data_IF_353110709834
#
_entry.id   IF_353110709834
#
_cell.length_a   1.000
_cell.length_b   1.000
_cell.length_c   1.000
_cell.angle_alpha   90.00
_cell.angle_beta   90.00
_cell.angle_gamma   90.00
#
_symmetry.space_group_name_H-M   'P 1'
#
loop_
_entity.id
_entity.type
_entity.pdbx_description
1 polymer ?
#
# COMPACT_ATOMS: atom_id res chain seq x y z
N UNK A 1 -15.64 1.58 42.93
CA UNK A 1 -15.15 1.84 41.73
C UNK A 1 -16.08 2.32 40.11
N UNK A 2 -15.54 3.75 40.21
CA UNK A 2 -17.03 4.08 39.05
C UNK A 2 -16.62 3.33 37.59
N UNK A 3 -17.49 3.57 36.63
CA UNK A 3 -18.27 2.68 35.56
C UNK A 3 -16.81 2.95 34.91
N UNK A 4 -16.01 2.23 34.18
CA UNK A 4 -14.99 2.51 33.08
C UNK A 4 -15.36 3.21 31.90
N UNK A 5 -16.54 3.03 31.92
CA UNK A 5 -17.54 3.99 30.57
C UNK A 5 -17.31 5.48 30.70
N UNK A 6 -18.09 5.62 32.22
CA UNK A 6 -18.21 6.81 33.05
C UNK A 6 -16.59 7.60 33.28
N UNK A 7 -15.86 7.32 33.56
CA UNK A 7 -14.62 7.46 33.55
C UNK A 7 -14.14 7.96 32.43
N UNK A 8 -14.32 7.55 31.22
CA UNK A 8 -13.81 7.77 29.87
C UNK A 8 -14.44 8.97 29.09
N UNK A 9 -15.58 8.57 29.81
CA UNK A 9 -16.56 10.06 29.28
C UNK A 9 -16.56 11.26 29.95
N UNK A 10 -15.94 11.13 31.27
CA UNK A 10 -15.50 12.35 32.30
C UNK A 10 -14.24 12.51 31.61
N UNK A 11 -13.26 11.75 31.47
CA UNK A 11 -12.07 12.16 30.69
C UNK A 11 -11.74 13.39 29.81
N UNK A 12 -12.63 12.91 28.66
CA UNK A 12 -12.80 13.42 27.44
C UNK A 12 -13.53 14.60 27.71
N UNK A 13 -14.10 15.07 28.14
CA UNK A 13 -14.83 16.28 28.36
C UNK A 13 -14.11 17.02 29.52
N UNK A 14 -12.91 16.99 29.52
CA UNK A 14 -12.06 17.92 30.66
C UNK A 14 -11.22 18.84 30.26
N UNK A 15 -10.96 19.68 30.94
CA UNK A 15 -10.28 20.79 30.23
C UNK A 15 -8.87 20.55 30.04
N UNK A 16 -8.23 19.49 31.02
CA UNK A 16 -7.27 18.98 30.89
C UNK A 16 -6.78 17.77 29.83
N UNK A 17 -7.68 17.18 29.53
CA UNK A 17 -7.96 16.83 28.14
C UNK A 17 -7.90 17.50 27.31
N UNK A 18 -8.73 18.43 27.06
CA UNK A 18 -8.69 19.51 25.53
C UNK A 18 -7.52 20.30 25.25
N UNK A 19 -6.98 20.40 26.29
CA UNK A 19 -5.43 21.19 26.41
C UNK A 19 -4.36 20.17 25.73
N UNK A 20 -4.29 18.92 26.67
CA UNK A 20 -3.48 18.14 26.16
C UNK A 20 -3.59 17.28 24.79
N UNK A 21 -4.34 17.56 24.17
CA UNK A 21 -4.86 16.58 22.96
C UNK A 21 -5.03 17.71 21.83
N UNK A 22 -4.41 19.26 22.19
CA UNK A 22 -4.51 20.33 21.14
C UNK A 22 -2.92 20.12 20.70
N UNK A 23 -2.48 19.64 19.34
CA UNK A 23 -0.89 19.12 19.23
C UNK A 23 -0.32 20.97 18.87
N UNK A 24 -1.76 21.98 19.14
CA UNK A 24 -0.66 23.21 19.32
C UNK A 24 -0.11 23.77 20.52
N UNK A 25 -0.78 23.56 21.51
CA UNK A 25 -0.32 23.58 22.54
C UNK A 25 1.11 22.83 23.23
N UNK A 26 1.81 21.77 22.52
CA UNK A 26 2.82 21.59 22.41
C UNK A 26 4.23 22.30 22.19
N UNK A 27 4.65 22.64 22.84
CA UNK A 27 6.05 23.51 22.35
C UNK A 27 7.15 23.02 22.17
N UNK A 28 7.24 21.96 21.89
CA UNK A 28 8.18 20.71 21.70
C UNK A 28 7.92 19.83 20.16
N UNK A 29 7.75 20.36 18.98
CA UNK A 29 7.14 19.34 18.47
C UNK A 29 7.72 18.19 17.76
N UNK A 30 9.55 17.70 18.25
CA UNK A 30 9.77 16.67 17.96
C UNK A 30 9.35 15.73 18.80
N UNK A 31 9.46 16.06 20.50
CA UNK A 31 8.62 15.46 21.65
C UNK A 31 7.55 15.06 21.06
N UNK A 32 6.14 15.93 20.47
CA UNK A 32 4.91 15.25 20.24
C UNK A 32 4.95 14.54 19.14
N UNK A 33 5.78 14.55 17.62
CA UNK A 33 6.04 13.71 17.23
C UNK A 33 6.89 11.85 18.19
N UNK A 34 7.75 11.70 18.61
CA UNK A 34 7.65 10.84 19.14
C UNK A 34 6.69 9.84 19.61
N UNK A 35 5.88 10.75 20.79
CA UNK A 35 4.72 9.86 20.55
C UNK A 35 3.44 9.79 20.24
N UNK A 36 2.97 10.48 19.22
CA UNK A 36 1.78 10.29 18.03
C UNK A 36 1.47 9.64 16.96
N UNK A 37 3.64 9.77 16.30
CA UNK A 37 3.93 9.47 15.12
C UNK A 37 4.36 7.97 15.68
N UNK A 38 4.07 7.21 14.23
CA UNK A 38 4.75 5.84 13.97
C UNK A 38 5.47 6.27 12.77
N UNK A 39 6.80 5.69 12.76
CA UNK A 39 7.13 6.08 11.00
C UNK A 39 6.47 5.13 10.12
N UNK A 40 6.42 5.55 9.11
CA UNK A 40 5.39 5.07 7.69
C UNK A 40 6.45 4.48 7.19
N UNK A 41 5.97 2.92 6.59
CA UNK A 41 6.51 1.90 5.88
C UNK A 41 7.91 2.14 4.70
N UNK A 42 8.09 3.85 4.51
CA UNK A 42 9.02 4.26 3.89
C UNK A 42 9.98 4.39 3.91
N UNK A 43 10.63 4.30 5.48
CA UNK A 43 11.78 4.51 6.30
C UNK A 43 12.71 3.26 5.43
N UNK A 44 13.88 4.20 5.40
CA UNK A 44 15.15 3.42 4.68
C UNK A 44 15.63 1.81 5.32
N UNK A 45 15.34 1.67 6.66
CA UNK A 45 15.85 0.49 7.55
C UNK A 45 15.09 -0.61 7.00
N UNK A 46 13.43 -0.49 6.35
CA UNK A 46 13.29 -1.57 5.68
C UNK A 46 13.24 -1.74 3.71
N UNK A 47 13.49 -0.68 3.58
CA UNK A 47 14.61 -0.53 1.87
C UNK A 47 15.79 -0.92 1.82
N UNK A 48 16.48 -0.97 3.01
CA UNK A 48 18.12 -1.37 3.17
C UNK A 48 18.22 -2.61 3.02
N UNK A 49 17.10 -3.36 3.34
CA UNK A 49 17.38 -5.03 3.44
C UNK A 49 17.45 -5.76 2.28
N UNK A 50 18.33 -5.51 1.09
CA UNK A 50 19.05 -5.89 0.10
C UNK A 50 19.87 -5.41 -0.42
N UNK A 51 20.90 -6.78 -0.72
CA UNK A 51 22.48 -6.36 -0.89
C UNK A 51 22.81 -5.59 -2.19
N UNK A 52 23.54 -4.71 -1.82
CA UNK A 52 23.56 -4.01 -3.18
C UNK A 52 24.50 -4.73 -4.05
N UNK A 53 23.59 -4.29 -4.88
CA UNK A 53 24.71 -4.44 -6.39
C UNK A 53 26.08 -5.03 -6.68
N UNK A 54 26.45 -5.94 -6.42
CA UNK A 54 28.36 -5.82 -6.36
C UNK A 54 28.67 -4.89 -7.36
N UNK A 55 29.74 -4.18 -7.05
CA UNK A 55 29.95 -2.98 -8.21
C UNK A 55 31.01 -4.17 -9.09
N UNK A 56 30.70 -4.75 -10.17
CA UNK A 56 31.42 -4.78 -10.84
C UNK A 56 32.71 -3.97 -11.14
N UNK A 57 33.82 -4.38 -10.84
CA UNK A 57 35.22 -3.41 -10.61
C UNK A 57 35.82 -3.15 -12.14
N UNK A 58 36.08 -2.29 -12.49
CA UNK A 58 36.85 -2.00 -13.74
C UNK A 58 38.20 -1.81 -13.56
N UNK A 59 38.46 -2.86 -14.75
CA UNK A 59 39.81 -2.97 -14.87
C UNK A 59 40.62 -1.51 -15.56
N UNK A 60 40.98 -0.47 -14.96
CA UNK A 60 41.42 0.68 -15.62
C UNK A 60 42.82 0.41 -16.74
N UNK A 61 41.92 0.57 -18.33
CA UNK A 61 42.82 0.60 -19.15
C UNK A 61 42.28 0.25 -20.60
N UNK A 62 41.05 -0.04 -20.63
CA UNK A 62 40.58 -0.76 -22.18
C UNK A 62 39.57 0.18 -22.04
N UNK A 63 39.73 1.07 -23.91
CA UNK A 63 39.16 2.21 -24.15
C UNK A 63 37.22 1.86 -23.96
N UNK A 64 36.56 2.67 -23.79
CA UNK A 64 35.14 2.56 -23.71
C UNK A 64 34.75 2.14 -24.71
N UNK A 65 34.04 0.87 -25.21
CA UNK A 65 33.48 -0.04 -26.43
C UNK A 65 32.17 0.73 -26.06
N UNK A 66 31.86 1.85 -27.43
CA UNK A 66 30.90 2.55 -27.64
C UNK A 66 29.65 1.45 -28.16
N UNK A 67 27.81 2.06 -28.00
CA UNK A 67 26.92 1.64 -28.24
C UNK A 67 26.73 1.35 -29.91
N UNK A 68 27.62 1.03 -31.09
CA UNK A 68 27.91 1.24 -31.93
C UNK A 68 27.22 2.25 -32.13
N UNK A 69 25.91 2.12 -33.69
CA UNK A 69 25.18 2.91 -34.36
C UNK A 69 24.89 4.02 -33.10
N UNK A 70 24.16 3.57 -32.16
CA UNK A 70 23.44 3.90 -31.03
C UNK A 70 24.57 5.46 -30.54
N UNK A 71 25.46 5.56 -30.58
CA UNK A 71 26.63 5.95 -30.65
C UNK A 71 26.37 7.54 -31.16
N UNK A 72 25.64 7.52 -32.56
CA UNK A 72 25.29 9.03 -33.26
C UNK A 72 23.88 9.68 -32.51
N UNK A 73 23.56 9.23 -31.63
CA UNK A 73 22.29 10.19 -31.08
C UNK A 73 23.01 11.20 -30.12
N UNK A 74 22.16 11.79 -30.11
CA UNK A 74 22.50 13.01 -28.76
C UNK A 74 22.17 12.51 -27.78
N UNK A 75 22.45 12.48 -26.45
CA UNK A 75 22.53 12.37 -25.01
C UNK A 75 21.06 12.29 -24.79
N UNK A 76 20.69 13.34 -24.52
CA UNK A 76 19.07 13.52 -24.48
C UNK A 76 18.45 12.78 -25.16
N UNK A 77 18.64 12.23 -26.47
CA UNK A 77 17.48 11.01 -27.57
C UNK A 77 17.85 10.04 -26.50
N UNK A 78 19.47 9.68 -26.33
CA UNK A 78 19.43 8.13 -25.80
C UNK A 78 18.93 8.02 -24.01
N UNK A 79 18.61 9.21 -23.51
CA UNK A 79 17.81 9.63 -22.31
C UNK A 79 16.27 9.25 -22.71
N UNK A 80 15.77 10.01 -23.15
CA UNK A 80 14.35 9.66 -23.70
C UNK A 80 13.81 8.75 -24.09
N UNK A 81 15.05 7.34 -25.03
CA UNK A 81 14.93 6.35 -25.09
C UNK A 81 15.00 5.31 -24.14
N UNK A 82 15.76 5.63 -23.00
CA UNK A 82 15.89 4.87 -21.80
C UNK A 82 14.43 5.26 -20.88
N UNK A 83 14.03 6.29 -20.67
CA UNK A 83 12.38 6.43 -20.13
C UNK A 83 11.81 5.95 -20.85
N UNK A 84 11.52 5.14 -21.99
CA UNK A 84 10.73 4.31 -22.60
C UNK A 84 10.58 2.39 -22.45
N UNK A 85 11.64 2.46 -21.77
CA UNK A 85 12.03 1.06 -21.27
C UNK A 85 11.91 0.50 -20.17
N UNK A 86 11.20 -0.50 -20.15
CA UNK A 86 11.23 -0.94 -18.45
C UNK A 86 12.64 -1.15 -18.17
N UNK A 87 12.87 -1.68 -16.33
CA UNK A 87 14.19 -1.74 -15.61
C UNK A 87 14.81 -2.79 -16.44
N UNK A 88 14.04 -4.05 -16.79
CA UNK A 88 15.19 -5.02 -17.49
C UNK A 88 15.93 -4.71 -18.72
N UNK A 89 15.10 -3.80 -19.68
CA UNK A 89 15.25 -3.79 -20.80
C UNK A 89 16.67 -2.67 -20.46
N UNK A 90 16.28 -1.57 -20.03
CA UNK A 90 17.33 -0.91 -19.62
C UNK A 90 18.72 -1.20 -18.79
N UNK A 91 18.87 -2.22 -17.90
CA UNK A 91 20.06 -3.04 -17.21
C UNK A 91 20.37 -3.93 -18.25
N UNK A 92 19.69 -4.55 -18.79
CA UNK A 92 19.89 -5.29 -20.26
C UNK A 92 20.78 -4.65 -21.52
N UNK A 93 20.47 -3.14 -21.72
CA UNK A 93 21.26 -2.25 -22.66
C UNK A 93 22.60 -2.09 -22.15
N UNK A 94 22.21 -1.84 -20.68
CA UNK A 94 23.80 -1.41 -19.70
C UNK A 94 25.21 -2.68 -19.37
N UNK A 95 24.39 -4.05 -20.18
CA UNK A 95 25.04 -5.18 -20.13
C UNK A 95 25.60 -5.00 -21.28
N UNK A 96 25.44 -4.61 -22.80
CA UNK A 96 25.91 -4.49 -23.85
C UNK A 96 27.69 -3.75 -24.03
N UNK A 97 27.87 -2.88 -23.41
CA UNK A 97 29.05 -1.80 -23.71
C UNK A 97 29.06 -1.33 -22.38
N UNK A 98 30.14 -0.63 -22.40
CA UNK A 98 30.99 0.27 -20.82
C UNK A 98 30.25 1.81 -21.26
N UNK A 99 29.53 1.91 -22.53
CA UNK A 99 29.34 3.75 -22.31
C UNK A 99 27.81 3.64 -22.27
N UNK A 100 26.99 2.40 -22.48
CA UNK A 100 25.88 1.98 -21.67
C UNK A 100 25.39 1.80 -20.72
N UNK A 101 26.49 1.31 -19.93
CA UNK A 101 26.21 1.16 -18.59
C UNK A 101 26.42 2.86 -17.96
N UNK A 102 27.40 3.42 -18.67
CA UNK A 102 28.09 4.73 -17.66
C UNK A 102 26.41 5.43 -17.85
N UNK A 103 25.87 5.51 -19.02
CA UNK A 103 24.74 6.38 -19.69
C UNK A 103 23.82 5.82 -18.37
N UNK A 104 23.35 4.65 -18.03
CA UNK A 104 22.52 3.90 -17.34
C UNK A 104 22.61 4.71 -15.86
N UNK A 105 23.91 4.67 -15.13
CA UNK A 105 24.01 4.95 -14.32
C UNK A 105 24.13 6.26 -14.10
N UNK A 106 24.17 7.21 -15.16
CA UNK A 106 23.82 8.89 -15.37
C UNK A 106 22.59 9.32 -15.61
N UNK A 107 21.62 7.71 -15.92
CA UNK A 107 20.09 8.65 -16.42
C UNK A 107 19.43 8.67 -14.85
N UNK A 108 18.79 10.55 -15.24
CA UNK A 108 17.93 10.73 -13.52
C UNK A 108 17.14 9.70 -12.99
N UNK A 109 15.99 9.36 -13.56
CA UNK A 109 14.91 8.52 -13.44
C UNK A 109 15.64 7.60 -12.57
N UNK A 110 16.27 6.21 -13.47
CA UNK A 110 16.77 5.17 -13.15
C UNK A 110 17.61 5.14 -11.62
N UNK A 111 18.55 6.12 -11.63
CA UNK A 111 19.41 6.61 -10.37
C UNK A 111 18.25 6.96 -9.62
N UNK A 112 17.55 7.56 -9.61
CA UNK A 112 16.75 7.68 -8.35
C UNK A 112 16.18 6.97 -8.12
N UNK A 113 15.16 6.15 -9.16
CA UNK A 113 14.57 4.90 -8.76
C UNK A 113 15.16 3.34 -7.99
N UNK A 114 16.47 3.24 -8.45
CA UNK A 114 17.23 2.33 -7.74
C UNK A 114 17.64 2.67 -6.57
N UNK A 115 17.68 3.78 -6.23
CA UNK A 115 18.36 4.75 -5.03
C UNK A 115 17.03 4.43 -3.56
N UNK A 116 16.06 5.20 -4.17
CA UNK A 116 14.93 4.72 -3.27
C UNK A 116 14.42 3.80 -3.17
N UNK A 117 13.89 2.70 -4.03
CA UNK A 117 13.48 1.37 -4.30
C UNK A 117 13.85 0.66 -4.71
N UNK A 118 15.11 -0.01 -3.96
CA UNK A 118 16.31 -0.74 -4.39
C UNK A 118 15.03 -2.37 -4.27
N UNK A 119 14.33 -2.93 -3.85
CA UNK A 119 13.50 -4.19 -3.94
C UNK A 119 12.77 -4.34 -4.99
N UNK A 120 12.58 -3.23 -6.09
CA UNK A 120 11.47 -3.06 -6.95
C UNK A 120 11.74 -3.94 -7.95
N UNK A 121 13.28 -3.75 -8.61
CA UNK A 121 13.56 -4.77 -9.80
C UNK A 121 13.73 -6.02 -9.36
N UNK A 122 13.64 -6.88 -8.02
CA UNK A 122 13.68 -7.92 -7.46
C UNK A 122 12.59 -8.48 -7.30
N UNK A 123 11.08 -7.45 -6.65
CA UNK A 123 10.18 -7.88 -6.55
C UNK A 123 9.40 -7.62 -8.01
N UNK A 124 9.71 -7.13 -9.08
CA UNK A 124 9.33 -7.26 -10.67
C UNK A 124 9.44 -8.86 -11.26
N UNK A 125 11.15 -8.95 -10.78
CA UNK A 125 11.61 -10.29 -11.35
C UNK A 125 10.62 -11.63 -10.75
N UNK A 126 10.77 -11.61 -9.26
CA UNK A 126 9.85 -12.90 -8.72
C UNK A 126 8.50 -13.04 -8.86
N UNK A 127 7.86 -11.47 -9.78
CA UNK A 127 6.68 -11.63 -10.20
C UNK A 127 6.61 -12.10 -11.35
N UNK A 128 7.44 -11.55 -12.38
CA UNK A 128 7.49 -12.31 -13.35
C UNK A 128 6.93 -11.28 -14.54
N UNK A 129 6.94 -9.96 -14.47
CA UNK A 129 6.44 -8.43 -14.43
C UNK A 129 7.91 -7.86 -15.34
N UNK A 130 8.81 -8.33 -15.89
CA UNK A 130 10.29 -7.49 -16.11
C UNK A 130 9.74 -6.56 -17.05
N UNK A 131 8.35 -6.83 -18.38
CA UNK A 131 8.22 -6.25 -19.27
C UNK A 131 6.96 -4.75 -18.81
N UNK A 132 6.56 -4.65 -17.82
CA UNK A 132 5.29 -4.47 -17.68
C UNK A 132 5.29 -2.64 -17.53
N UNK A 133 6.19 -2.18 -16.67
CA UNK A 133 6.19 -0.75 -16.54
C UNK A 133 7.62 0.13 -16.96
N UNK A 134 7.62 1.55 -17.79
CA UNK A 134 8.83 1.62 -18.12
C UNK A 134 9.02 3.19 -17.24
N UNK A 135 10.52 3.16 -17.26
CA UNK A 135 10.83 3.93 -16.19
C UNK A 135 9.96 5.46 -16.15
N UNK A 136 9.61 5.96 -17.77
CA UNK A 136 8.87 7.12 -17.61
C UNK A 136 7.37 7.15 -16.51
N UNK A 137 6.82 6.11 -16.86
CA UNK A 137 5.26 5.62 -15.93
C UNK A 137 5.74 5.27 -14.16
N UNK A 138 7.01 5.09 -14.03
CA UNK A 138 7.91 4.81 -12.67
C UNK A 138 8.37 6.00 -12.02
N UNK A 139 8.51 6.97 -12.91
CA UNK A 139 8.72 7.91 -12.44
C UNK A 139 7.44 9.40 -12.14
N UNK A 140 6.45 8.96 -12.74
CA UNK A 140 5.11 9.89 -12.75
C UNK A 140 4.37 9.34 -11.47
N UNK A 141 4.40 8.35 -11.30
CA UNK A 141 4.04 7.56 -9.88
C UNK A 141 5.17 7.76 -8.69
N UNK A 142 6.34 7.99 -8.76
CA UNK A 142 6.91 8.87 -8.04
C UNK A 142 6.80 9.84 -7.39
N UNK A 143 6.19 10.04 -8.39
CA UNK A 143 5.72 11.85 -8.50
C UNK A 143 4.81 12.79 -7.86
N UNK A 144 3.78 11.28 -7.98
CA UNK A 144 1.99 11.44 -7.26
C UNK A 144 1.97 10.77 -5.85
N UNK A 145 1.32 11.55 -4.99
CA UNK A 145 1.61 11.15 -3.38
C UNK A 145 0.39 9.85 -3.25
N UNK A 146 -0.92 10.06 -4.20
CA UNK A 146 -1.88 9.85 -3.54
C UNK A 146 -2.15 8.81 -4.33
N UNK A 147 -3.05 7.54 -3.96
CA UNK A 147 -3.85 6.16 -3.95
C UNK A 147 -4.64 6.22 -5.14
N UNK A 148 -4.44 5.46 -6.02
CA UNK A 148 -5.33 5.76 -7.08
C UNK A 148 -6.85 5.05 -7.06
N UNK A 149 -7.16 4.43 -5.85
CA UNK A 149 -8.11 4.16 -5.61
C UNK A 149 -8.94 5.26 -4.84
N UNK A 150 -8.60 5.48 -3.86
CA UNK A 150 -9.22 6.13 -2.46
C UNK A 150 -8.83 7.34 -2.14
N UNK A 151 -7.55 7.98 -3.77
CA UNK A 151 -7.16 9.09 -3.02
C UNK A 151 -6.41 9.74 -1.52
N UNK A 152 -6.32 9.12 -0.84
CA UNK A 152 -5.32 9.09 0.67
C UNK A 152 -3.98 8.59 -0.26
N UNK A 153 -3.26 8.96 0.75
CA UNK A 153 -1.23 9.07 0.85
C UNK A 153 -1.37 7.37 0.21
N UNK A 154 -1.04 7.25 -0.73
CA UNK A 154 -0.59 5.86 -0.88
C UNK A 154 1.26 5.36 -0.63
N UNK A 155 1.57 4.67 -0.02
CA UNK A 155 2.84 4.34 0.29
C UNK A 155 3.29 3.11 -0.52
N UNK A 156 2.68 2.02 -1.55
CA UNK A 156 2.88 0.89 -1.89
C UNK A 156 2.65 1.46 -3.40
N UNK A 157 3.85 0.40 -4.30
CA UNK A 157 3.01 0.67 -6.05
C UNK A 157 2.10 -1.24 -6.28
N UNK A 158 1.04 -1.25 -7.00
CA UNK A 158 0.79 -2.56 -6.83
C UNK A 158 1.53 -2.45 -8.12
N UNK A 159 2.29 -3.85 -8.54
CA UNK A 159 3.45 -4.03 -9.46
C UNK A 159 2.92 -4.48 -10.90
N UNK A 160 1.68 -4.94 -10.34
CA UNK A 160 0.68 -5.44 -12.11
C UNK A 160 0.40 -4.34 -12.77
N UNK A 161 -0.06 -3.35 -12.52
CA UNK A 161 -0.64 -2.39 -13.04
C UNK A 161 0.60 -0.73 -13.49
N UNK A 162 1.70 -1.56 -11.97
CA UNK A 162 2.43 0.19 -11.67
C UNK A 162 1.87 1.42 -11.08
N UNK A 163 0.33 1.06 -10.43
CA UNK A 163 0.08 2.02 -9.82
C UNK A 163 0.09 2.48 -8.58
N UNK A 164 0.13 3.32 -7.69
CA UNK A 164 0.69 3.88 -6.16
C UNK A 164 -0.88 3.61 -5.59
N UNK A 165 -0.95 2.72 -4.47
CA UNK A 165 -1.60 2.17 -3.40
C UNK A 165 -1.37 2.61 -2.35
N UNK A 166 -2.75 2.77 -1.46
CA UNK A 166 -2.28 2.31 0.32
C UNK A 166 -2.36 0.81 0.75
N UNK A 167 -1.94 1.03 1.59
CA UNK A 167 -2.10 -0.50 2.45
C UNK A 167 -3.75 -0.85 2.73
N UNK A 168 -4.42 -0.12 3.13
CA UNK A 168 -5.53 -0.62 2.66
C UNK A 168 -6.56 -1.04 1.44
N UNK A 169 -6.10 -0.52 0.10
CA UNK A 169 -6.92 -0.11 -0.82
C UNK A 169 -6.31 -1.67 -1.25
N UNK A 170 -4.53 -2.06 -0.96
CA UNK A 170 -3.77 -3.27 -1.56
C UNK A 170 -4.76 -4.36 -0.83
N UNK A 171 -4.53 -4.39 0.25
CA UNK A 171 -5.53 -5.40 1.23
C UNK A 171 -6.71 -5.56 1.29
N UNK A 172 -7.15 -4.65 0.64
CA UNK A 172 -8.77 -4.97 1.14
C UNK A 172 -9.61 -4.78 0.23
N UNK A 173 -8.91 -4.04 -1.22
CA UNK A 173 -9.35 -3.20 -2.00
C UNK A 173 -9.98 -4.64 -3.31
N UNK A 174 -10.78 -5.04 -3.59
CA UNK A 174 -10.75 -6.52 -4.78
C UNK A 174 -10.06 -6.26 -5.71
N UNK A 175 -9.86 -4.50 -6.56
CA UNK A 175 -9.92 -4.42 -7.14
C UNK A 175 -7.94 -4.46 -8.05
N UNK A 176 -7.48 -4.44 -6.43
CA UNK A 176 -5.86 -4.63 -6.25
C UNK A 176 -5.58 -6.13 -6.06
N UNK A 177 -6.76 -6.90 -6.22
CA UNK A 177 -6.44 -8.57 -6.35
C UNK A 177 -5.79 -8.78 -7.84
N UNK A 178 -5.14 -10.21 -7.41
CA UNK A 178 -4.82 -11.22 -8.85
C UNK A 178 -5.27 -11.96 -8.34
N UNK A 179 -6.05 -12.53 -9.72
CA UNK A 179 -6.89 -13.95 -10.05
C UNK A 179 -6.10 -14.79 -11.43
N UNK A 180 -6.52 -16.67 -11.14
CA UNK A 180 -6.12 -16.96 -12.33
C UNK A 180 -7.04 -16.36 -13.72
N UNK A 181 -5.69 -16.72 -14.65
CA UNK A 181 -6.59 -16.54 -15.95
C UNK A 181 -7.53 -17.05 -16.17
N UNK A 182 -8.26 -18.85 -15.96
CA UNK A 182 -9.32 -19.19 -16.47
C UNK A 182 -10.90 -18.44 -14.82
N UNK A 183 -10.47 -17.78 -14.03
CA UNK A 183 -11.10 -17.54 -13.21
C UNK A 183 -11.59 -16.11 -13.85
N UNK A 184 -10.58 -15.03 -14.44
CA UNK A 184 -10.78 -14.27 -14.88
C UNK A 184 -12.08 -13.82 -15.99
N UNK A 185 -11.16 -14.96 -16.68
CA UNK A 185 -12.19 -15.63 -17.99
C UNK A 185 -13.59 -15.50 -17.54
N UNK A 186 -13.70 -16.59 -16.77
CA UNK A 186 -15.02 -16.71 -16.17
C UNK A 186 -15.62 -15.79 -15.43
N UNK A 187 -15.38 -15.35 -14.56
CA UNK A 187 -16.00 -14.39 -13.42
C UNK A 187 -16.53 -12.74 -14.56
N UNK A 188 -15.40 -12.20 -15.98
CA UNK A 188 -15.99 -11.39 -16.47
C UNK A 188 -16.34 -11.89 -17.71
N UNK A 189 -16.53 -12.86 -18.44
CA UNK A 189 -16.99 -13.52 -19.33
C UNK A 189 -16.02 -12.77 -20.58
N UNK A 190 -14.31 -13.36 -20.37
CA UNK A 190 -13.31 -12.61 -21.49
C UNK A 190 -12.56 -14.06 -22.09
N UNK A 191 -12.64 -13.32 -23.18
CA UNK A 191 -11.62 -14.91 -23.65
C UNK A 191 -10.01 -14.72 -23.45
N UNK A 192 -9.44 -15.73 -23.71
CA UNK A 192 -8.33 -15.90 -22.91
C UNK A 192 -7.37 -15.31 -23.82
N UNK A 193 -7.50 -15.04 -25.16
CA UNK A 193 -6.80 -14.02 -25.96
C UNK A 193 -6.70 -12.36 -25.22
N UNK A 194 -8.02 -11.96 -24.86
CA UNK A 194 -8.53 -10.79 -23.87
C UNK A 194 -7.39 -10.48 -22.91
N UNK A 195 -7.41 -11.98 -21.78
CA UNK A 195 -6.95 -11.67 -20.94
C UNK A 195 -5.23 -11.84 -20.31
N UNK A 196 -4.99 -12.41 -21.46
CA UNK A 196 -3.30 -12.49 -21.73
C UNK A 196 -2.87 -11.41 -22.69
N UNK A 197 -3.75 -10.27 -22.55
CA UNK A 197 -3.16 -8.76 -22.85
C UNK A 197 -2.63 -8.03 -21.82
N UNK A 198 -2.93 -9.01 -20.52
CA UNK A 198 -2.80 -7.80 -19.19
C UNK A 198 -1.71 -8.27 -18.73
N UNK A 199 -0.85 -7.99 -17.76
CA UNK A 199 0.30 -8.06 -17.07
C UNK A 199 0.16 -9.46 -16.50
N UNK A 200 0.88 -10.69 -16.69
CA UNK A 200 1.09 -11.45 -16.65
C UNK A 200 1.85 -12.02 -15.12
N UNK A 201 0.82 -12.06 -14.11
CA UNK A 201 2.09 -12.05 -12.54
C UNK A 201 2.08 -14.23 -13.32
N UNK A 202 3.60 -14.51 -12.95
CA UNK A 202 4.54 -15.62 -12.93
C UNK A 202 5.11 -15.65 -11.47
N UNK A 203 4.06 -15.92 -10.46
CA UNK A 203 4.58 -16.35 -9.02
C UNK A 203 5.17 -18.27 -9.41
N UNK A 204 6.46 -17.65 -8.69
CA UNK A 204 7.45 -18.76 -8.65
C UNK A 204 7.94 -19.44 -7.17
N UNK A 205 7.35 -19.55 -6.73
CA UNK A 205 7.33 -19.77 -4.84
C UNK A 205 7.05 -21.09 -4.49
N UNK A 206 7.78 -21.65 -3.35
CA UNK A 206 7.82 -22.92 -2.22
C UNK A 206 6.94 -21.89 -1.39
N UNK A 207 5.77 -23.41 -1.41
CA UNK A 207 5.25 -22.58 0.20
C UNK A 207 5.28 -24.18 0.81
N UNK A 208 5.10 -23.80 2.05
CA UNK A 208 5.18 -24.79 3.06
C UNK A 208 3.57 -25.40 3.27
N UNK A 209 3.84 -27.28 3.22
CA UNK A 209 2.43 -27.78 2.67
C UNK A 209 1.71 -27.29 4.21
N UNK A 210 0.45 -26.44 4.17
CA UNK A 210 -0.25 -26.12 5.28
C UNK A 210 -0.18 -27.04 6.47
N UNK A 211 0.33 -29.04 6.15
CA UNK A 211 -0.23 -29.95 7.67
C UNK A 211 1.47 -30.09 7.70
N UNK A 212 2.32 -29.79 6.99
CA UNK A 212 3.73 -29.94 6.75
C UNK A 212 4.92 -28.70 6.87
N UNK A 213 5.41 -28.72 8.45
CA UNK A 213 6.07 -27.24 8.15
C UNK A 213 8.10 -28.07 7.40
N UNK A 214 7.92 -28.88 7.59
CA UNK A 214 8.99 -29.48 7.08
C UNK A 214 9.27 -29.70 5.80
N UNK A 215 8.23 -29.84 5.27
CA UNK A 215 7.51 -29.70 3.19
C UNK A 215 7.54 -28.68 2.71
N UNK A 216 8.29 -28.71 1.57
CA UNK A 216 7.77 -27.38 0.98
C UNK A 216 7.01 -27.76 -0.61
N UNK A 217 5.96 -27.79 -0.79
CA UNK A 217 5.10 -27.61 -1.91
C UNK A 217 5.21 -26.24 -2.72
N UNK A 218 6.04 -26.81 -4.06
CA UNK A 218 5.92 -26.10 -5.63
C UNK A 218 4.45 -25.91 -5.66
N UNK A 219 3.67 -24.40 -5.60
CA UNK A 219 2.42 -24.41 -6.18
C UNK A 219 2.73 -23.99 -7.45
N UNK A 220 2.16 -24.95 -8.35
CA UNK A 220 2.15 -25.20 -9.92
C UNK A 220 1.87 -23.54 -10.49
N UNK A 221 2.60 -22.83 -11.44
CA UNK A 221 2.48 -21.46 -11.95
C UNK A 221 1.24 -21.68 -12.34
N UNK A 222 0.40 -21.04 -11.36
CA UNK A 222 -0.78 -19.94 -12.25
C UNK A 222 -0.39 -18.62 -12.73
N UNK A 223 -0.33 -18.31 -13.69
CA UNK A 223 -0.63 -17.02 -14.48
C UNK A 223 -1.44 -16.36 -13.76
N UNK A 224 -1.03 -15.49 -12.90
CA UNK A 224 -2.56 -14.58 -12.55
C UNK A 224 -2.43 -13.26 -12.99
N UNK A 225 -3.68 -12.71 -13.25
CA UNK A 225 -3.51 -11.14 -13.95
C UNK A 225 -4.32 -10.34 -13.34
N UNK A 226 -4.19 -8.98 -12.95
CA UNK A 226 -4.73 -8.23 -11.96
C UNK A 226 -6.27 -7.60 -12.31
N UNK A 227 -7.06 -8.17 -11.27
CA UNK A 227 -8.60 -8.27 -11.24
C UNK A 227 -9.47 -6.91 -11.95
N UNK A 228 -8.55 -5.92 -11.86
CA UNK A 228 -9.11 -4.38 -11.70
C UNK A 228 -8.83 -4.21 -13.32
N UNK A 229 -7.81 -4.46 -13.81
CA UNK A 229 -7.56 -5.08 -15.47
C UNK A 229 -9.14 -5.48 -16.38
N UNK A 230 -9.32 -6.75 -15.34
CA UNK A 230 -10.10 -7.57 -16.27
C UNK A 230 -11.48 -6.98 -16.23
N UNK A 231 -11.82 -6.84 -14.95
CA UNK A 231 -13.13 -5.79 -14.82
C UNK A 231 -13.12 -4.52 -15.84
N UNK A 232 -11.86 -3.94 -15.89
CA UNK A 232 -12.15 -2.68 -16.77
C UNK A 232 -12.45 -2.73 -17.87
N UNK A 233 -11.55 -3.93 -18.24
CA UNK A 233 -11.69 -4.51 -19.98
C UNK A 233 -13.21 -5.09 -20.63
N UNK A 234 -13.94 -6.14 -19.63
CA UNK A 234 -15.01 -6.13 -19.35
C UNK A 234 -16.05 -5.16 -19.89
N UNK A 235 -15.59 -4.13 -18.59
CA UNK A 235 -17.00 -3.11 -19.13
C UNK A 235 -17.01 -2.40 -19.97
N UNK A 236 -15.48 -2.43 -20.68
CA UNK A 236 -15.41 -1.84 -22.03
C UNK A 236 -16.06 -2.56 -23.06
N UNK A 237 -15.80 -3.62 -22.78
CA UNK A 237 -16.67 -4.83 -24.01
C UNK A 237 -17.68 -4.74 -23.76
N UNK A 238 -18.56 -5.43 -22.88
CA UNK A 238 -19.76 -4.98 -22.64
C UNK A 238 -20.88 -3.94 -22.10
N UNK A 239 -19.85 -2.49 -22.06
CA UNK A 239 -20.36 -1.09 -22.05
C UNK A 239 -21.53 -1.07 -20.93
N UNK A 240 -21.84 -1.88 -19.86
CA UNK A 240 -21.96 -1.99 -18.38
C UNK A 240 -22.02 -3.13 -17.89
N UNK A 241 -22.10 -2.69 -16.27
CA UNK A 241 -22.24 -3.90 -15.25
C UNK A 241 -22.92 -4.80 -15.62
N UNK A 242 -24.60 -4.62 -15.84
CA UNK A 242 -25.68 -5.47 -15.70
C UNK A 242 -25.39 -6.02 -16.90
N UNK A 243 -25.32 -5.92 -18.34
CA UNK A 243 -24.98 -6.45 -19.47
C UNK A 243 -23.83 -7.54 -19.23
N UNK A 244 -22.83 -7.14 -18.31
CA UNK A 244 -21.48 -8.27 -18.13
C UNK A 244 -21.79 -8.89 -17.48
N UNK A 245 -22.28 -9.11 -16.07
CA UNK A 245 -22.99 -9.64 -15.20
C UNK A 245 -24.19 -11.05 -16.06
N UNK A 246 -24.77 -10.06 -16.67
CA UNK A 246 -25.68 -11.20 -17.41
C UNK A 246 -25.30 -12.52 -18.33
N UNK A 247 -24.35 -12.04 -19.16
CA UNK A 247 -22.95 -12.67 -20.16
C UNK A 247 -22.45 -13.66 -18.96
N UNK A 248 -21.73 -13.32 -17.88
CA UNK A 248 -20.72 -14.01 -16.79
C UNK A 248 -22.02 -14.85 -16.52
N UNK A 249 -23.16 -14.84 -15.83
CA UNK A 249 -23.66 -15.98 -14.99
C UNK A 249 -23.65 -17.40 -15.04
N UNK A 250 -23.91 -17.55 -16.41
CA UNK A 250 -23.98 -18.89 -17.29
C UNK A 250 -22.25 -19.91 -16.67
N UNK A 251 -21.60 -18.46 -16.23
CA UNK A 251 -20.08 -19.40 -16.16
C UNK A 251 -19.78 -19.44 -14.54
N UNK A 252 -20.86 -19.61 -13.67
CA UNK A 252 -20.59 -19.42 -12.13
C UNK A 252 -20.98 -21.13 -12.39
N UNK A 253 -19.80 -21.48 -11.27
CA UNK A 253 -20.17 -22.54 -11.20
C UNK A 253 -21.13 -23.01 -10.24
N UNK A 254 -21.68 -24.17 -10.44
CA UNK A 254 -23.04 -24.89 -9.97
C UNK A 254 -23.61 -24.36 -8.78
N UNK A 255 -24.53 -23.97 -8.30
CA UNK A 255 -25.17 -23.31 -7.04
C UNK A 255 -25.89 -24.07 -6.60
N UNK A 256 -26.19 -25.69 -7.04
CA UNK A 256 -27.19 -26.56 -6.69
C UNK A 256 -26.60 -26.97 -5.38
N UNK A 257 -27.67 -27.40 -4.57
CA UNK A 257 -27.78 -27.58 -3.02
C UNK A 257 -26.56 -28.92 -2.74
N UNK A 258 -26.02 -29.12 -3.99
CA UNK A 258 -25.10 -30.57 -3.82
C UNK A 258 -23.90 -30.05 -3.71
N UNK A 259 -23.50 -28.47 -4.34
CA UNK A 259 -22.13 -28.21 -4.73
C UNK A 259 -21.13 -28.62 -3.85
N UNK A 260 -19.83 -28.94 -4.36
CA UNK A 260 -18.44 -28.84 -3.01
C UNK A 260 -18.66 -27.36 -2.97
N UNK A 261 -18.42 -27.71 -1.50
CA UNK A 261 -17.51 -26.86 -0.89
C UNK A 261 -17.52 -24.74 -1.54
N UNK A 262 -16.22 -25.98 -2.45
CA UNK A 262 -14.96 -24.74 -3.12
C UNK A 262 -16.43 -23.99 -4.28
N UNK A 263 -16.83 -24.83 -5.01
CA UNK A 263 -17.50 -24.55 -6.07
C UNK A 263 -18.35 -23.32 -6.00
N UNK A 264 -19.50 -23.72 -4.94
CA UNK A 264 -20.16 -22.31 -4.06
C UNK A 264 -19.33 -21.59 -3.66
N UNK A 265 -18.35 -21.48 -3.05
CA UNK A 265 -17.50 -20.31 -2.62
C UNK A 265 -16.75 -19.70 -3.52
N UNK A 266 -16.64 -19.87 -4.75
CA UNK A 266 -15.95 -19.26 -6.13
C UNK A 266 -16.94 -18.65 -6.99
N UNK A 267 -18.02 -19.53 -6.61
CA UNK A 267 -19.05 -18.50 -7.49
C UNK A 267 -19.40 -17.37 -6.39
N UNK A 268 -19.42 -17.43 -5.07
CA UNK A 268 -20.08 -15.93 -4.41
C UNK A 268 -18.72 -15.01 -4.52
N UNK A 269 -17.39 -15.79 -4.94
CA UNK A 269 -15.97 -14.86 -5.36
C UNK A 269 -16.17 -14.15 -6.83
N UNK A 270 -17.32 -15.10 -7.46
CA UNK A 270 -17.01 -14.26 -8.85
C UNK A 270 -17.81 -13.23 -8.85
N UNK A 271 -19.46 -13.10 -7.85
CA UNK A 271 -20.45 -12.09 -7.89
C UNK A 271 -19.87 -11.23 -7.14
N UNK A 272 -18.51 -10.98 -6.01
CA UNK A 272 -18.55 -10.47 -5.39
C UNK A 272 -17.39 -9.65 -6.43
N UNK A 273 -16.48 -9.96 -7.07
CA UNK A 273 -15.84 -9.35 -7.78
C UNK A 273 -16.65 -8.78 -9.37
N UNK A 274 -17.37 -9.36 -10.15
CA UNK A 274 -17.95 -8.44 -10.54
C UNK A 274 -18.76 -7.03 -10.26
N UNK A 275 -19.00 -6.97 -8.79
CA UNK A 275 -19.84 -6.17 -8.11
C UNK A 275 -18.70 -5.09 -7.66
N UNK A 276 -17.28 -5.13 -7.35
CA UNK A 276 -16.46 -4.55 -6.92
C UNK A 276 -16.15 -3.01 -7.33
N UNK A 277 -15.25 -2.26 -6.78
CA UNK A 277 -15.59 -0.66 -6.65
C UNK A 277 -14.00 -0.73 -7.22
N UNK A 278 -13.68 0.14 -8.45
CA UNK A 278 -12.43 0.33 -9.13
C UNK A 278 -12.07 1.64 -8.43
N UNK A 279 -12.86 2.64 -7.89
CA UNK A 279 -12.61 3.43 -6.84
C UNK A 279 -13.13 3.35 -5.89
N UNK A 280 -12.16 3.42 -4.45
CA UNK A 280 -12.73 2.85 -3.00
C UNK A 280 -13.47 3.89 -2.56
N UNK A 281 -14.30 4.30 -1.80
CA UNK A 281 -14.81 5.07 -0.82
C UNK A 281 -13.63 6.53 -0.42
N UNK A 282 -14.27 7.86 -0.21
CA UNK A 282 -12.85 8.27 -0.01
C UNK A 282 -12.24 8.13 1.59
N UNK A 283 -12.98 7.39 2.44
CA UNK A 283 -12.48 6.74 3.63
C UNK A 283 -12.01 5.25 3.46
N UNK A 284 -10.75 4.76 3.42
CA UNK A 284 -10.24 3.44 3.22
C UNK A 284 -10.06 3.11 4.35
N UNK A 285 -10.62 3.38 5.54
CA UNK A 285 -10.73 2.44 6.84
C UNK A 285 -11.94 2.20 6.28
N UNK A 286 -13.51 2.64 5.74
CA UNK A 286 -14.58 1.87 5.71
C UNK A 286 -14.58 0.75 4.32
N UNK A 287 -13.76 0.24 3.87
CA UNK A 287 -13.74 -0.46 2.80
C UNK A 287 -14.24 -1.83 3.32
N UNK A 288 -14.69 -1.99 3.25
CA UNK A 288 -15.75 -3.29 3.17
C UNK A 288 -14.94 -4.53 2.52
N UNK A 289 -13.63 -5.01 3.47
CA UNK A 289 -12.51 -5.83 3.46
C UNK A 289 -13.91 -7.34 3.13
N UNK A 290 -13.70 -8.23 2.01
CA UNK A 290 -14.36 -9.54 1.82
C UNK A 290 -13.77 -10.25 2.80
N UNK A 291 -14.68 -11.24 3.23
CA UNK A 291 -14.87 -12.70 3.51
C UNK A 291 -14.52 -13.51 2.43
N UNK A 292 -13.54 -14.47 2.58
CA UNK A 292 -12.31 -14.69 3.10
C UNK A 292 -11.58 -13.06 2.50
N UNK A 293 -10.36 -12.58 3.70
CA UNK A 293 -9.64 -12.03 3.21
C UNK A 293 -8.49 -13.00 3.01
N UNK A 294 -7.66 -12.32 1.30
CA UNK A 294 -6.57 -12.64 1.41
C UNK A 294 -5.49 -12.83 2.21
N UNK A 295 -4.71 -14.33 2.14
CA UNK A 295 -3.71 -13.94 3.11
C UNK A 295 -2.47 -12.94 2.90
N UNK A 296 -2.17 -12.30 4.23
CA UNK A 296 -1.44 -11.11 4.00
C UNK A 296 0.01 -11.07 3.08
N UNK A 297 0.49 -12.59 2.92
CA UNK A 297 1.49 -12.74 2.18
C UNK A 297 1.56 -12.48 0.56
N UNK A 298 0.24 -12.54 0.08
CA UNK A 298 -0.28 -12.53 -1.08
C UNK A 298 -0.02 -10.89 -1.61
N UNK A 299 -0.17 -9.98 -0.81
CA UNK A 299 -0.81 -8.78 -0.87
C UNK A 299 0.47 -8.14 -0.91
N UNK A 300 1.65 -8.59 0.18
CA UNK A 300 3.03 -8.57 -0.15
C UNK A 300 3.96 -9.06 -0.89
N UNK A 301 3.40 -9.51 -1.91
CA UNK A 301 3.95 -10.44 -3.07
C UNK A 301 4.07 -9.47 -4.02
N UNK A 302 2.90 -8.66 -4.81
CA UNK A 302 2.35 -7.83 -5.57
C UNK A 302 2.64 -6.29 -5.32
N UNK A 303 2.59 -5.91 -3.77
CA UNK A 303 3.44 -4.66 -4.10
C UNK A 303 4.41 -4.55 -3.54
N UNK A 304 5.38 -3.50 -4.06
CA UNK A 304 6.73 -3.09 -3.17
C UNK A 304 6.50 -1.51 -2.55
N UNK A 305 7.01 -1.37 -1.02
CA UNK A 305 7.22 0.12 -0.27
C UNK A 305 7.28 1.21 -1.73
N UNK A 306 6.87 1.97 -1.92
CA UNK A 306 6.86 3.25 -2.82
C UNK A 306 6.96 4.55 -2.28
N UNK A 307 8.14 5.06 -1.86
CA UNK A 307 8.25 6.48 -1.52
C UNK A 307 7.50 7.64 -2.43
N UNK A 308 6.91 8.41 -1.82
CA UNK A 308 6.91 9.96 -2.32
C UNK A 308 8.25 10.78 -2.54
N UNK A 309 8.49 11.29 -4.14
CA UNK A 309 9.40 12.44 -4.31
C UNK A 309 8.70 13.50 -4.51
N UNK A 310 8.43 14.65 -3.95
CA UNK A 310 8.12 15.96 -4.38
C UNK A 310 8.57 16.51 -5.80
N UNK A 311 8.04 16.79 -6.59
CA UNK A 311 8.60 17.66 -7.83
C UNK A 311 9.45 18.51 -7.44
N UNK A 312 10.89 18.20 -7.87
CA UNK A 312 12.03 19.55 -7.58
C UNK A 312 12.37 19.27 -6.14
N UNK A 313 12.42 18.32 -5.35
CA UNK A 313 13.14 18.22 -4.57
C UNK A 313 13.83 16.77 -4.50
N UNK A 314 15.36 16.57 -4.11
CA UNK A 314 16.06 15.42 -3.92
C UNK A 314 15.88 14.44 -2.71
N UNK A 315 14.85 14.58 -1.74
CA UNK A 315 14.60 14.05 -0.83
C UNK A 315 13.19 13.52 -0.78
N UNK A 316 12.91 12.37 0.02
CA UNK A 316 11.28 12.21 0.07
C UNK A 316 11.27 12.77 0.83
N UNK A 317 9.30 12.99 0.43
CA UNK A 317 8.63 13.13 2.05
C UNK A 317 8.49 12.19 2.63
N UNK A 318 8.46 12.21 3.76
CA UNK A 318 8.09 11.27 5.11
C UNK A 318 6.50 11.11 4.95
N UNK A 319 6.40 9.63 5.54
CA UNK A 319 5.21 9.31 5.88
C UNK A 319 4.93 8.69 7.13
N UNK A 320 3.75 8.99 7.88
CA UNK A 320 3.73 8.73 9.48
C UNK A 320 2.08 8.13 9.90
N UNK A 321 2.40 7.26 10.59
CA UNK A 321 1.22 6.54 11.10
C UNK A 321 0.62 7.05 12.30
N UNK A 322 -0.61 6.71 12.50
CA UNK A 322 -1.19 7.53 13.98
C UNK A 322 -1.06 6.41 15.54
N UNK A 323 0.52 6.37 16.48
CA UNK A 323 0.47 5.94 16.98
C UNK A 323 -0.72 5.51 18.14
N UNK A 324 -1.47 6.67 18.04
CA UNK A 324 -2.96 6.29 18.79
C UNK A 324 -3.82 5.55 18.16
N UNK A 325 -4.02 5.39 16.77
CA UNK A 325 -4.70 4.48 16.05
C UNK A 325 -3.97 3.03 16.31
N UNK A 326 -2.49 3.18 16.05
CA UNK A 326 -2.66 1.42 16.30
C UNK A 326 -2.89 0.78 18.00
N UNK A 327 -2.70 1.61 18.95
CA UNK A 327 -3.01 1.71 20.15
C UNK A 327 -4.24 0.78 20.24
N UNK A 328 -5.03 1.90 20.05
CA UNK A 328 -6.61 2.08 19.79
C UNK A 328 -6.76 0.90 19.11
N UNK A 329 -6.54 -0.05 18.16
CA UNK A 329 -6.56 -1.09 17.20
C UNK A 329 -5.91 -2.28 18.72
N UNK A 330 -5.18 -2.38 19.22
CA UNK A 330 -4.66 -3.39 20.48
C UNK A 330 -5.60 -3.40 20.85
N UNK A 331 -6.42 -2.70 21.58
CA UNK A 331 -7.21 -2.46 22.66
C UNK A 331 -8.53 -3.74 22.81
N UNK A 332 -8.86 -4.65 23.92
CA UNK A 332 -9.70 -5.37 23.84
C UNK A 332 -11.02 -5.47 23.25
N UNK A 333 -11.30 -4.13 23.53
CA UNK A 333 -12.45 -3.33 23.70
C UNK A 333 -12.40 -1.69 23.88
N UNK A 334 -13.07 -0.93 23.13
CA UNK A 334 -12.63 0.13 22.85
C UNK A 334 -14.62 1.03 23.05
N UNK A 335 -14.09 2.05 23.93
CA UNK A 335 -15.26 2.48 24.88
C UNK A 335 -16.39 3.36 23.72
N UNK A 336 -17.71 3.61 24.22
CA UNK A 336 -18.46 4.55 23.03
C UNK A 336 -17.62 5.47 22.99
N UNK A 337 -17.63 6.04 23.44
CA UNK A 337 -17.03 7.71 24.14
C UNK A 337 -15.96 7.50 23.25
N UNK A 338 -15.11 6.92 23.09
CA UNK A 338 -13.65 6.86 22.43
C UNK A 338 -14.31 6.58 20.87
N UNK A 339 -14.83 5.99 20.39
CA UNK A 339 -15.53 5.89 19.36
C UNK A 339 -15.92 7.16 18.65
N UNK A 340 -16.93 8.01 19.37
CA UNK A 340 -17.29 9.03 19.32
C UNK A 340 -16.84 10.30 18.94
N UNK A 341 -15.38 10.52 20.07
CA UNK A 341 -14.62 11.41 19.92
C UNK A 341 -13.71 11.06 18.48
N UNK A 342 -13.71 9.56 18.04
CA UNK A 342 -12.79 9.63 17.04
C UNK A 342 -13.91 9.51 15.99
N UNK A 343 -14.94 9.93 15.55
CA UNK A 343 -15.86 10.17 14.79
C UNK A 343 -15.82 9.11 14.13
N UNK A 344 -16.23 7.35 14.98
CA UNK A 344 -16.69 6.35 14.77
C UNK A 344 -18.38 6.16 15.66
N UNK A 345 -19.14 5.62 14.50
CA UNK A 345 -20.24 5.07 14.97
C UNK A 345 -20.21 4.33 16.15
N UNK A 346 -20.46 4.18 17.70
CA UNK A 346 -20.44 2.96 18.31
C UNK A 346 -21.23 2.15 18.16
N UNK A 347 -22.56 2.77 16.76
CA UNK A 347 -23.70 1.81 17.14
C UNK A 347 -23.66 0.68 15.81
N UNK A 348 -22.20 0.84 15.06
CA UNK A 348 -21.96 -0.63 14.48
C UNK A 348 -21.49 -1.93 14.88
N UNK A 349 -21.59 -2.50 14.04
CA UNK A 349 -21.51 -3.81 14.68
C UNK A 349 -20.19 -3.93 15.42
N UNK A 350 -19.13 -5.09 15.95
CA UNK A 350 -18.54 -5.03 16.74
C UNK A 350 -17.50 -5.46 15.60
N UNK A 351 -17.51 -5.80 14.92
CA UNK A 351 -16.93 -6.30 13.51
C UNK A 351 -16.45 -5.25 12.27
N UNK A 352 -17.59 -4.58 12.34
CA UNK A 352 -17.66 -3.09 11.35
C UNK A 352 -16.85 -2.07 12.29
N UNK A 353 -16.82 -1.52 13.58
CA UNK A 353 -15.69 -1.20 14.32
C UNK A 353 -14.67 -1.54 14.52
N UNK A 354 -14.43 -2.82 14.45
CA UNK A 354 -12.52 -3.38 14.37
C UNK A 354 -12.33 -2.96 13.19
N UNK A 355 -13.50 -3.16 11.90
CA UNK A 355 -12.74 -2.70 10.71
C UNK A 355 -12.00 -1.72 10.36
N UNK A 356 -12.75 -0.80 10.70
CA UNK A 356 -12.59 0.79 10.97
C UNK A 356 -11.40 1.33 11.97
N UNK A 357 -11.32 0.70 12.70
CA UNK A 357 -10.14 1.21 13.80
C UNK A 357 -8.82 0.85 12.98
N UNK A 358 -8.58 -0.73 12.48
CA UNK A 358 -7.93 -1.54 11.99
C UNK A 358 -7.50 -0.24 10.58
N UNK A 359 -8.27 -0.18 9.72
CA UNK A 359 -8.32 0.96 8.36
C UNK A 359 -7.42 1.93 8.97
N UNK A 360 -7.92 2.60 9.60
CA UNK A 360 -7.62 3.66 10.62
C UNK A 360 -6.01 3.94 10.69
N UNK A 361 -5.34 2.56 11.47
CA UNK A 361 -3.95 2.19 12.38
C UNK A 361 -3.18 2.15 11.00
N UNK A 362 -3.58 1.54 9.68
CA UNK A 362 -3.04 1.75 8.81
C UNK A 362 -3.22 2.47 7.46
N UNK A 363 -3.22 3.80 8.16
CA UNK A 363 -3.99 5.28 7.40
C UNK A 363 -2.06 5.93 7.36
N UNK A 364 -1.78 6.52 6.23
CA UNK A 364 -0.59 7.38 6.42
C UNK A 364 -0.79 8.55 6.14
N UNK A 365 -0.09 9.52 6.69
CA UNK A 365 -0.05 11.18 6.82
C UNK A 365 0.82 11.54 6.40
N UNK A 366 1.17 12.92 5.50
CA UNK A 366 1.66 13.72 6.01
C UNK A 366 1.82 14.30 7.31
N UNK A 367 3.08 15.29 7.67
CA UNK A 367 3.25 15.50 9.13
C UNK A 367 1.91 16.35 9.23
N UNK A 368 1.42 17.26 8.34
CA UNK A 368 0.64 18.56 8.55
C UNK A 368 -1.01 17.75 8.82
N UNK A 369 -1.12 16.41 7.74
CA UNK A 369 -2.56 15.75 7.76
C UNK A 369 -2.50 15.03 9.39
N UNK A 370 -1.25 14.59 10.03
CA UNK A 370 -1.04 13.62 11.16
C UNK A 370 -1.94 14.41 12.42
N UNK A 371 -1.44 16.06 12.05
CA UNK A 371 -1.67 16.83 13.28
C UNK A 371 -3.33 17.38 13.18
N UNK A 372 -3.34 17.49 11.82
CA UNK A 372 -5.40 17.87 11.60
C UNK A 372 -5.65 16.04 12.12
N UNK A 373 -5.58 14.86 12.08
CA UNK A 373 -6.03 13.41 12.43
C UNK A 373 -5.82 13.46 13.90
N UNK A 374 -4.54 13.57 14.54
CA UNK A 374 -4.54 13.25 16.11
C UNK A 374 -5.70 14.26 17.00
N UNK A 375 -5.61 15.32 16.19
CA UNK A 375 -7.33 15.79 17.07
C UNK A 375 -8.16 15.42 17.45
N UNK A 376 -9.04 14.65 15.82
CA UNK A 376 -10.02 13.98 16.53
C UNK A 376 -9.76 12.28 16.75
N UNK A 377 -8.34 11.90 17.39
CA UNK A 377 -8.34 10.36 17.08
C UNK A 377 -8.53 10.53 18.78
N UNK A 378 -8.84 9.64 19.77
CA UNK A 378 -9.44 9.15 20.87
C UNK A 378 -8.09 8.43 21.46
N UNK A 379 -7.14 7.60 20.55
CA UNK A 379 -5.98 6.99 20.89
C UNK A 379 -5.07 7.99 20.73
N UNK A 380 -4.70 8.94 19.99
CA UNK A 380 -3.81 9.66 20.27
C UNK A 380 -3.84 10.75 21.63
N UNK A 381 -4.89 11.12 21.41
CA UNK A 381 -5.50 11.79 22.75
C UNK A 381 -5.19 11.57 24.64
N UNK A 382 -5.22 10.03 24.67
CA UNK A 382 -4.82 9.14 25.62
C UNK A 382 -3.17 8.95 25.66
N UNK A 383 -2.65 8.63 24.80
CA UNK A 383 -1.21 8.64 24.53
C UNK A 383 -0.51 10.58 25.17
N UNK A 384 -1.53 11.31 24.46
CA UNK A 384 -0.62 12.82 25.07
C UNK A 384 -1.61 13.08 26.55
N UNK A 385 -2.48 12.72 26.65
CA UNK A 385 -2.80 12.91 28.26
C UNK A 385 -1.80 12.30 28.80
N UNK A 386 -1.89 11.25 28.91
CA UNK A 386 -1.11 10.13 29.96
C UNK A 386 0.40 10.91 29.68
N UNK A 387 1.18 11.15 28.61
CA UNK A 387 2.29 11.83 28.57
C UNK A 387 2.26 13.32 29.52
N UNK A 388 1.47 14.43 29.37
CA UNK A 388 0.98 15.42 30.32
C UNK A 388 1.23 15.50 31.88
N UNK A 389 0.52 14.69 32.32
CA UNK A 389 -0.02 13.90 33.43
C UNK A 389 1.79 13.13 33.97
N UNK A 390 2.02 12.45 33.61
CA UNK A 390 3.66 11.65 33.67
C UNK A 390 4.31 13.21 33.70
N UNK A 391 4.37 13.77 33.25
CA UNK A 391 5.51 14.70 32.69
C UNK A 391 5.79 15.78 34.29
N UNK A 392 4.12 16.27 34.54
CA UNK A 392 3.47 16.77 35.63
C UNK A 392 3.82 16.07 36.79
N UNK A 393 3.74 15.21 37.00
CA UNK A 393 3.71 14.13 38.00
C UNK A 393 5.54 14.34 38.29
N UNK A 394 6.49 14.17 37.72
CA UNK A 394 8.06 13.89 37.34
C UNK A 394 8.71 15.16 38.14
N UNK A 395 8.05 16.07 37.10
CA UNK A 395 8.90 17.53 37.64
C UNK A 395 8.27 18.26 39.10
N UNK A 396 7.28 17.79 39.52
CA UNK A 396 6.97 17.91 41.20
C UNK A 396 5.92 18.91 41.22
N UNK A 397 4.88 19.68 39.56
CA UNK A 397 4.43 20.64 39.60
C UNK A 397 2.90 19.82 40.00
N UNK A 398 2.52 19.37 41.17
CA UNK A 398 1.22 18.67 41.35
C UNK A 398 0.39 20.20 41.81
N UNK A 399 0.59 21.40 41.75
CA UNK A 399 0.13 22.75 41.82
C UNK A 399 -0.73 22.50 40.24
N UNK A 400 -2.04 22.83 40.14
CA UNK A 400 -2.78 22.99 39.17
C UNK A 400 -2.63 24.50 38.72
N UNK A 401 -1.94 25.15 38.65
CA UNK A 401 -1.62 26.73 38.20
C UNK A 401 -1.07 26.51 36.65
N UNK A 402 -0.49 25.50 36.25
CA UNK A 402 -0.13 25.60 34.92
C UNK A 402 -1.28 25.84 33.71
N UNK A 403 -2.91 25.31 34.41
CA UNK A 403 -3.83 25.13 33.46
C UNK A 403 -4.84 26.49 33.39
N UNK A 404 -4.26 27.55 33.79
CA UNK A 404 -4.87 29.02 33.16
C UNK A 404 -4.93 29.46 31.78
N UNK A 405 -6.03 29.56 31.16
CA UNK A 405 -5.83 30.12 29.78
C UNK A 405 -5.01 32.00 29.96
N UNK A 406 -3.93 32.11 29.11
CA UNK A 406 -3.54 33.91 28.68
C UNK A 406 -4.28 34.38 27.95
#
# INVERSE_FOLDING_TARGET
MSDPAEYAKAIISSKEWAWATNPFNWHDQDELRRFVALDGLDESSRLSSTTLLTPISFEAGTQPSGPGTLSTLPLEIMFKVMDYLDISSVEALGQTCKMARSMIKKHPTYKILIKLVPTLRSAVEKCGLQESACLEDLAEELHYPYCRACGHQGTELFLPLGERVCFNCSTLSPAYWCMAVPDATAAFCLSEAQVREFPILKLKERFWAANNFLKTVNIDRQDLVPAKAAFLTAMKIWGNRKTMCRYAAPNDPDDAFDAHPDDAFLGAAYRFLRNMQVKAPNDPSQLDGPQPRLPEFYANMITVPFPYLPKGKTEIERRFMCRGCYWLAQQPRVEAAMLKYSDINPDFSAQRVKQMISGRRNTSYSWEELMMHIRGCAGAGFLMYQHVIERDYEYGLGNRLFWRPQ
#
